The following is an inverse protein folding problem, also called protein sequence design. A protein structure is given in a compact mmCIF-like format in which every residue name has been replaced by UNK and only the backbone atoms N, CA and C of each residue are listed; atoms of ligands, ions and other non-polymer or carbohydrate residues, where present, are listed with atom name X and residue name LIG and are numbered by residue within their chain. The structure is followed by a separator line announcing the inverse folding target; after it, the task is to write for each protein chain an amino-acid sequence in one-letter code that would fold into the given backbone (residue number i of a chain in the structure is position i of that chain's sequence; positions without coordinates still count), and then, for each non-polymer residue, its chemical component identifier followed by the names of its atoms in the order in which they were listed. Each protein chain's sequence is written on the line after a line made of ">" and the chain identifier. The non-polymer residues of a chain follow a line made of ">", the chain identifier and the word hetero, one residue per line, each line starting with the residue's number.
data_IF_025581281688
#
_entry.id   IF_025581281688
#
_cell.length_a   1.000
_cell.length_b   1.000
_cell.length_c   1.000
_cell.angle_alpha   90.00
_cell.angle_beta   90.00
_cell.angle_gamma   90.00
#
_symmetry.space_group_name_H-M   'P 1'
#
loop_
_entity.id
_entity.type
_entity.pdbx_description
1 polymer ?
#
# COMPACT_ATOMS: atom_id res chain seq x y z
N UNK A 1 -1.83 0.11 -15.83
CA UNK A 1 -1.69 -1.01 -15.29
C UNK A 1 -1.79 -2.05 -16.21
N UNK A 2 -0.90 -3.37 -16.07
CA UNK A 2 -1.11 -4.52 -16.89
C UNK A 2 -2.49 -5.24 -16.08
N UNK A 3 -3.61 -5.84 -17.00
CA UNK A 3 -4.19 -6.66 -16.24
C UNK A 3 -3.48 -7.60 -15.43
N UNK A 4 -4.48 -8.16 -14.32
CA UNK A 4 -4.61 -8.84 -13.17
C UNK A 4 -4.44 -10.42 -14.18
N UNK A 5 -2.92 -11.33 -14.04
CA UNK A 5 -3.41 -12.44 -14.54
C UNK A 5 -4.68 -13.27 -14.15
N UNK A 6 -5.11 -14.28 -15.38
CA UNK A 6 -6.88 -14.84 -14.93
C UNK A 6 -6.81 -16.09 -13.82
N UNK A 7 -5.43 -16.38 -13.55
CA UNK A 7 -5.40 -17.04 -12.00
C UNK A 7 -4.99 -16.53 -10.74
N UNK A 8 -5.27 -15.08 -10.75
CA UNK A 8 -5.30 -14.35 -9.66
C UNK A 8 -6.56 -13.56 -9.68
N UNK A 9 -7.19 -13.77 -10.78
CA UNK A 9 -8.62 -12.91 -10.52
C UNK A 9 -9.50 -14.02 -9.75
N UNK A 10 -9.36 -15.31 -9.70
CA UNK A 10 -10.23 -16.13 -8.86
C UNK A 10 -9.54 -16.13 -7.31
N UNK A 11 -8.20 -15.25 -7.14
CA UNK A 11 -8.47 -15.39 -5.79
C UNK A 11 -9.04 -14.56 -5.42
N UNK A 12 -9.76 -13.39 -6.13
CA UNK A 12 -10.73 -12.33 -5.16
C UNK A 12 -11.45 -12.86 -4.21
N UNK A 13 -12.23 -12.20 -3.63
CA UNK A 13 -12.72 -13.27 -2.46
C UNK A 13 -12.85 -13.94 -1.29
N UNK A 14 -11.24 -15.00 -1.76
CA UNK A 14 -10.93 -16.31 -1.12
C UNK A 14 -10.21 -15.67 0.23
N UNK A 15 -10.53 -16.40 1.42
CA UNK A 15 -9.97 -16.31 2.73
C UNK A 15 -8.27 -16.29 2.54
N UNK A 16 -7.40 -15.28 3.05
CA UNK A 16 -5.99 -15.31 3.39
C UNK A 16 -5.49 -16.82 3.44
N UNK A 17 -5.97 -17.49 4.10
CA UNK A 17 -5.83 -19.07 4.83
C UNK A 17 -5.57 -20.20 3.45
N UNK A 18 -6.10 -19.63 2.44
CA UNK A 18 -5.96 -20.31 1.06
C UNK A 18 -5.31 -19.77 0.15
N UNK A 19 -4.23 -19.27 0.74
CA UNK A 19 -3.18 -18.42 0.06
C UNK A 19 -1.85 -19.69 -0.23
N UNK A 20 -1.43 -20.07 -1.29
CA UNK A 20 -0.25 -21.04 -1.36
C UNK A 20 0.82 -20.45 -0.63
N UNK A 21 1.21 -21.07 0.27
CA UNK A 21 2.48 -20.36 1.35
C UNK A 21 4.28 -20.51 0.09
N UNK A 22 5.11 -19.96 0.17
CA UNK A 22 5.32 -18.57 1.14
C UNK A 22 4.12 -17.14 0.00
N UNK A 23 3.84 -16.33 0.84
CA UNK A 23 3.38 -15.08 0.22
C UNK A 23 3.17 -14.18 1.04
N UNK A 24 3.73 -12.96 0.47
CA UNK A 24 3.48 -11.70 1.13
C UNK A 24 2.36 -11.42 0.93
N UNK A 25 1.08 -11.28 2.54
CA UNK A 25 0.16 -10.08 2.27
C UNK A 25 0.09 -9.41 3.27
N UNK A 26 -0.54 -8.23 2.40
CA UNK A 26 -0.67 -7.39 2.95
C UNK A 26 -1.98 -6.70 3.76
N UNK A 27 -2.09 -6.60 4.83
CA UNK A 27 -3.45 -5.46 5.74
C UNK A 27 -3.96 -4.61 5.03
N UNK A 28 -5.04 -4.47 3.91
CA UNK A 28 -4.90 -3.10 3.93
C UNK A 28 -5.60 -2.41 4.65
N UNK A 29 -6.51 -2.16 5.66
CA UNK A 29 -7.46 -2.13 6.73
C UNK A 29 -6.35 -1.09 7.62
N UNK A 30 -4.58 -1.79 7.64
CA UNK A 30 -3.98 -1.52 9.16
C UNK A 30 -2.94 -0.72 8.10
N UNK A 31 -2.70 -0.69 6.29
CA UNK A 31 -2.14 -0.29 5.80
C UNK A 31 -2.71 1.33 6.08
N UNK A 32 -4.15 1.19 5.24
CA UNK A 32 -4.55 2.28 5.22
C UNK A 32 -4.61 3.05 6.17
N UNK A 33 -4.91 2.87 7.54
CA UNK A 33 -4.47 3.54 8.65
C UNK A 33 -3.51 4.13 9.14
N UNK A 34 -2.33 2.99 9.02
CA UNK A 34 -0.73 4.48 8.85
C UNK A 34 -0.56 4.97 7.91
N UNK A 35 -1.10 4.84 6.83
CA UNK A 35 -0.91 5.91 5.84
C UNK A 35 -1.36 7.32 6.07
N UNK A 36 -3.06 7.16 6.83
CA UNK A 36 -3.90 8.12 7.08
C UNK A 36 -3.23 8.75 8.33
N UNK A 37 -2.80 8.08 9.27
CA UNK A 37 -1.76 8.54 10.68
C UNK A 37 -0.62 9.37 10.06
N UNK A 38 0.40 8.85 8.87
CA UNK A 38 1.94 9.32 8.73
C UNK A 38 1.15 11.11 8.02
N UNK A 39 0.24 10.91 7.26
CA UNK A 39 -0.38 12.06 6.30
C UNK A 39 -0.94 13.11 7.96
N UNK A 40 -1.84 12.83 8.50
CA UNK A 40 -1.88 14.09 9.52
C UNK A 40 -0.88 14.09 10.05
N UNK A 41 0.08 13.48 11.03
CA UNK A 41 1.24 14.08 11.55
C UNK A 41 1.62 15.09 10.91
N UNK A 42 2.81 14.52 9.61
CA UNK A 42 2.81 15.22 8.47
C UNK A 42 2.46 16.93 8.52
N UNK A 43 1.20 16.77 8.56
CA UNK A 43 0.04 18.51 7.98
C UNK A 43 0.07 18.50 9.44
N UNK A 44 -0.04 18.13 10.66
CA UNK A 44 0.02 18.97 12.02
C UNK A 44 1.57 19.76 12.50
N UNK A 45 2.09 19.04 12.18
CA UNK A 45 3.64 19.28 11.90
C UNK A 45 4.41 20.36 10.80
N UNK A 46 3.56 20.73 9.99
CA UNK A 46 3.87 21.68 8.50
C UNK A 46 5.41 21.27 8.10
N UNK A 47 5.53 19.58 8.15
CA UNK A 47 6.32 19.03 7.40
C UNK A 47 6.00 18.59 6.37
N UNK A 48 6.70 18.20 4.96
CA UNK A 48 6.79 17.52 3.77
C UNK A 48 7.41 16.03 4.16
N UNK A 49 6.20 15.04 4.00
CA UNK A 49 6.38 13.55 3.79
C UNK A 49 7.09 12.99 2.89
N UNK A 50 8.64 12.61 2.86
CA UNK A 50 8.89 11.45 1.51
C UNK A 50 9.14 10.42 2.14
N UNK A 51 8.09 9.33 2.00
CA UNK A 51 8.58 8.10 2.05
C UNK A 51 9.84 7.85 1.38
N UNK A 52 9.93 6.31 1.75
CA UNK A 52 10.94 5.86 1.14
C UNK A 52 10.77 4.71 0.20
N UNK A 53 11.05 4.36 -0.92
CA UNK A 53 10.46 3.04 -1.75
C UNK A 53 11.04 1.42 -1.41
N UNK A 54 12.31 1.93 -0.51
CA UNK A 54 13.12 0.51 -0.45
C UNK A 54 12.21 -0.28 0.39
N UNK A 55 11.04 0.35 1.21
CA UNK A 55 10.23 -0.63 2.33
C UNK A 55 8.93 -1.24 1.16
N UNK A 56 8.62 -1.35 0.19
CA UNK A 56 7.58 -1.57 -0.49
C UNK A 56 7.77 -2.10 -2.14
N UNK A 57 8.91 -1.23 -2.52
CA UNK A 57 9.25 -1.28 -4.04
C UNK A 57 8.07 -2.10 -5.11
N UNK A 58 7.07 -1.07 -4.57
CA UNK A 58 5.53 -1.05 -5.58
C UNK A 58 5.41 0.42 -5.94
N UNK A 59 4.94 0.34 -7.32
CA UNK A 59 4.35 1.69 -7.59
C UNK A 59 3.27 2.05 -7.36
N UNK A 60 1.97 1.13 -7.12
CA UNK A 60 0.87 1.33 -6.77
C UNK A 60 1.16 1.54 -5.39
N UNK A 61 1.75 1.17 -4.31
CA UNK A 61 1.90 1.99 -3.18
C UNK A 61 2.62 3.55 -2.91
N UNK A 62 3.61 3.80 -3.67
CA UNK A 62 3.79 5.21 -3.90
C UNK A 62 2.67 5.88 -4.68
N UNK A 63 1.86 5.37 -5.53
CA UNK A 63 0.58 6.29 -5.57
C UNK A 63 -0.14 6.54 -4.27
N UNK A 64 -0.26 5.09 -4.07
CA UNK A 64 -1.28 5.76 -2.81
C UNK A 64 -1.20 6.65 -1.68
N UNK A 65 0.78 6.65 -1.30
CA UNK A 65 1.27 7.55 -0.67
C UNK A 65 1.09 8.84 -1.00
N UNK A 66 1.31 8.92 -2.46
CA UNK A 66 1.53 10.69 -2.84
C UNK A 66 -0.08 10.81 -2.63
N UNK A 67 -1.14 9.98 -3.06
CA UNK A 67 -2.74 10.41 -3.31
C UNK A 67 -2.63 10.76 -1.55
N UNK A 68 -2.04 10.39 -0.73
CA UNK A 68 -2.57 10.31 1.23
C UNK A 68 -1.57 12.10 1.57
N UNK A 69 -1.23 12.80 0.39
CA UNK A 69 -0.45 13.92 0.63
C UNK A 69 1.11 13.88 0.64
N UNK A 70 1.74 12.52 0.60
CA UNK A 70 3.17 12.58 0.34
C UNK A 70 3.93 12.94 -1.02
N UNK A 71 4.94 13.82 -0.87
CA UNK A 71 5.70 14.15 -2.06
C UNK A 71 7.01 13.60 -2.24
N UNK A 72 6.63 12.91 -3.29
CA UNK A 72 7.80 11.93 -3.87
C UNK A 72 7.81 10.82 -3.74
N UNK A 73 8.17 9.79 -4.36
CA UNK A 73 8.35 8.54 -4.12
C UNK A 73 9.74 7.66 -3.24
#
# INVERSE_FOLDING_TARGET
>A
MKPLPEYLQGCIGQRTSAIDTPALVVDLDAMERNIARMAEFARKHQGLWRPHAKLHKSAEIALLLQRAGAVGA
#
